data_IF_079060728403
#
_entry.id   IF_079060728403
#
_cell.length_a   1.000
_cell.length_b   1.000
_cell.length_c   1.000
_cell.angle_alpha   90.00
_cell.angle_beta   90.00
_cell.angle_gamma   90.00
#
_symmetry.space_group_name_H-M   'P 1'
#
loop_
_entity.id
_entity.type
_entity.pdbx_description
1 polymer ?
#
# COMPACT_ATOMS: atom_id res chain seq x y z
N UNK A 1 -19.04 7.44 -30.91
CA UNK A 1 -19.37 6.25 -29.72
C UNK A 1 -18.61 5.15 -30.41
N UNK A 2 -17.42 4.67 -29.93
CA UNK A 2 -17.25 2.85 -30.48
C UNK A 2 -18.35 2.15 -29.87
N UNK A 3 -18.74 1.21 -31.23
CA UNK A 3 -19.49 -0.24 -31.32
C UNK A 3 -19.26 -0.46 -30.00
N UNK A 4 -20.49 -0.42 -29.81
CA UNK A 4 -20.92 -1.42 -28.20
C UNK A 4 -20.19 -3.18 -28.42
N UNK A 5 -18.88 -2.98 -27.46
CA UNK A 5 -18.75 -4.77 -27.71
C UNK A 5 -19.70 -5.30 -26.92
N UNK A 6 -20.57 -6.20 -27.84
CA UNK A 6 -21.63 -6.79 -27.65
C UNK A 6 -21.11 -7.82 -26.66
N UNK A 7 -20.30 -7.92 -25.46
CA UNK A 7 -20.00 -8.95 -24.69
C UNK A 7 -21.00 -9.16 -23.96
N UNK A 8 -21.74 -10.52 -23.52
CA UNK A 8 -22.76 -10.70 -22.78
C UNK A 8 -22.85 -10.13 -21.26
N UNK A 9 -23.46 -9.74 -20.70
CA UNK A 9 -23.38 -9.21 -19.14
C UNK A 9 -23.10 -10.71 -18.49
N UNK A 10 -23.25 -11.69 -18.79
CA UNK A 10 -22.36 -13.12 -18.54
C UNK A 10 -20.59 -13.25 -18.51
N UNK A 11 -20.45 -12.67 -20.24
CA UNK A 11 -19.05 -12.74 -19.93
C UNK A 11 -18.25 -11.49 -19.17
N UNK A 12 -19.02 -10.41 -19.18
CA UNK A 12 -18.38 -9.31 -18.23
C UNK A 12 -18.24 -9.66 -17.00
N UNK A 13 -19.07 -10.92 -15.98
CA UNK A 13 -19.26 -10.81 -14.92
C UNK A 13 -18.45 -12.13 -14.59
N UNK A 14 -18.18 -13.26 -15.24
CA UNK A 14 -17.00 -14.41 -15.73
C UNK A 14 -15.66 -13.95 -14.61
N UNK A 15 -14.97 -13.29 -15.09
CA UNK A 15 -14.13 -13.05 -14.54
C UNK A 15 -13.68 -12.73 -13.13
N UNK A 16 -14.46 -12.02 -12.60
CA UNK A 16 -15.36 -11.53 -11.00
C UNK A 16 -15.31 -12.72 -10.18
N UNK A 17 -16.27 -13.62 -11.10
CA UNK A 17 -16.95 -15.36 -10.78
C UNK A 17 -15.51 -15.67 -9.96
N UNK A 18 -14.73 -16.16 -11.08
CA UNK A 18 -13.50 -16.63 -10.54
C UNK A 18 -12.70 -15.99 -10.00
N UNK A 19 -12.20 -14.72 -9.32
CA UNK A 19 -11.62 -14.70 -8.87
C UNK A 19 -12.40 -14.24 -7.38
N UNK A 20 -13.77 -14.85 -6.97
CA UNK A 20 -14.08 -14.56 -6.15
C UNK A 20 -14.13 -15.99 -5.63
N UNK A 21 -14.56 -17.07 -6.41
CA UNK A 21 -14.23 -18.83 -6.02
C UNK A 21 -12.60 -18.57 -5.48
N UNK A 22 -11.49 -17.94 -5.87
CA UNK A 22 -10.00 -18.55 -6.30
C UNK A 22 -10.28 -18.04 -4.56
N UNK A 23 -10.38 -16.57 -4.26
CA UNK A 23 -10.37 -15.83 -3.10
C UNK A 23 -10.93 -16.55 -2.06
N UNK A 24 -12.30 -17.34 -2.06
CA UNK A 24 -12.82 -18.39 -0.96
C UNK A 24 -12.13 -19.51 -0.87
N UNK A 25 -11.45 -20.10 -1.87
CA UNK A 25 -10.12 -21.21 -1.59
C UNK A 25 -9.12 -20.84 -0.98
N UNK A 26 -8.83 -19.67 -1.35
CA UNK A 26 -7.11 -19.44 -1.03
C UNK A 26 -7.71 -18.85 0.73
N UNK A 27 -9.02 -18.34 0.73
CA UNK A 27 -9.01 -17.99 2.22
C UNK A 27 -9.35 -18.99 3.12
N UNK A 28 -10.20 -20.30 2.56
CA UNK A 28 -10.31 -21.39 3.61
C UNK A 28 -8.53 -22.34 3.41
N UNK A 29 -7.79 -22.34 2.25
CA UNK A 29 -6.72 -22.96 2.31
C UNK A 29 -5.74 -22.53 3.34
N UNK A 30 -5.91 -21.29 3.45
CA UNK A 30 -5.09 -20.22 4.68
C UNK A 30 -5.46 -20.28 5.64
N UNK A 31 -6.84 -20.07 5.92
CA UNK A 31 -7.66 -20.31 7.17
C UNK A 31 -7.15 -21.24 7.77
N UNK A 32 -7.34 -22.87 7.26
CA UNK A 32 -7.29 -24.22 7.98
C UNK A 32 -5.97 -24.84 7.81
N UNK A 33 -5.16 -24.47 6.98
CA UNK A 33 -3.76 -24.61 6.71
C UNK A 33 -2.83 -23.63 7.42
N UNK A 34 -2.85 -22.52 7.76
CA UNK A 34 -2.21 -22.16 8.78
C UNK A 34 -2.47 -21.92 10.42
N UNK A 35 -1.78 -21.90 11.38
CA UNK A 35 -1.57 -21.92 12.88
C UNK A 35 -2.91 -19.94 12.83
N UNK A 36 -3.74 -20.12 13.46
CA UNK A 36 -4.58 -19.08 13.71
C UNK A 36 -4.22 -18.19 14.47
N UNK A 37 -3.15 -18.08 14.89
CA UNK A 37 -1.83 -16.74 15.69
C UNK A 37 -1.10 -16.33 14.28
N UNK A 38 -1.19 -16.98 13.62
CA UNK A 38 0.03 -16.42 12.42
C UNK A 38 -0.68 -15.78 11.18
N UNK A 39 -1.87 -16.20 11.05
CA UNK A 39 -3.23 -15.49 10.06
C UNK A 39 -3.27 -13.48 10.41
N UNK A 40 -2.95 -12.79 9.68
CA UNK A 40 -4.03 -11.60 10.12
C UNK A 40 -3.47 -11.20 11.47
N UNK A 41 -1.76 -10.90 11.74
CA UNK A 41 -1.84 -10.81 13.39
C UNK A 41 -1.86 -9.35 13.81
N UNK A 42 -1.70 -8.22 12.45
CA UNK A 42 -1.66 -6.88 13.16
C UNK A 42 -3.13 -6.75 13.13
N UNK A 43 -4.18 -6.98 12.69
CA UNK A 43 -5.65 -6.93 12.35
C UNK A 43 -6.07 -6.44 14.05
N UNK A 44 -5.57 -6.99 14.61
CA UNK A 44 -5.88 -6.34 16.41
C UNK A 44 -6.08 -5.48 16.70
N UNK A 45 -5.11 -4.50 15.97
CA UNK A 45 -4.86 -2.68 16.45
C UNK A 45 -5.89 -2.78 15.62
N UNK A 46 -6.43 -2.85 14.71
CA UNK A 46 -7.48 -2.15 13.87
C UNK A 46 -8.97 -2.55 14.61
N UNK A 47 -9.09 -4.00 14.88
CA UNK A 47 -10.62 -4.13 15.35
C UNK A 47 -10.14 -3.60 17.30
N UNK A 48 -9.49 -3.45 18.28
CA UNK A 48 -9.23 -2.86 18.98
C UNK A 48 -9.66 -1.50 19.27
N UNK A 49 -8.90 -0.29 17.53
CA UNK A 49 -9.51 0.64 17.53
C UNK A 49 -10.53 1.18 17.39
N UNK A 50 -11.24 0.12 16.40
CA UNK A 50 -12.69 0.13 15.75
C UNK A 50 -13.90 -0.23 17.34
N UNK A 51 -13.39 -0.83 18.57
CA UNK A 51 -13.95 -1.35 19.53
C UNK A 51 -14.21 -0.84 20.51
N UNK A 52 -12.80 0.59 20.40
CA UNK A 52 -12.52 1.78 21.69
C UNK A 52 -13.64 2.81 20.75
N UNK A 53 -13.54 3.13 19.69
CA UNK A 53 -14.01 4.21 19.14
C UNK A 53 -15.43 3.99 18.85
N UNK A 54 -16.42 2.73 18.65
CA UNK A 54 -17.73 2.62 18.87
C UNK A 54 -18.27 2.62 20.05
N UNK A 55 -17.32 3.21 20.79
CA UNK A 55 -17.54 3.30 22.20
C UNK A 55 -17.59 5.10 22.93
N UNK A 56 -17.15 5.92 21.67
CA UNK A 56 -17.11 7.11 21.82
C UNK A 56 -15.90 7.53 22.54
N UNK A 57 -14.83 6.63 22.45
CA UNK A 57 -13.08 6.71 23.51
C UNK A 57 -12.19 7.00 21.92
N UNK A 58 -11.59 7.56 22.88
CA UNK A 58 -10.22 7.67 21.55
C UNK A 58 -9.92 6.45 20.98
N UNK A 59 -9.38 5.63 20.18
CA UNK A 59 -8.52 5.05 19.41
C UNK A 59 -7.08 4.63 19.85
N UNK A 60 -6.66 6.33 19.88
CA UNK A 60 -4.99 6.42 20.89
C UNK A 60 -4.56 6.44 21.87
N UNK A 61 -5.97 6.04 22.73
CA UNK A 61 -5.33 5.79 24.29
C UNK A 61 -5.00 4.49 24.58
N UNK A 62 -3.35 4.74 24.86
CA UNK A 62 -2.67 3.11 25.23
C UNK A 62 -2.70 2.05 26.30
N UNK A 63 -3.89 2.70 27.10
CA UNK A 63 -4.38 2.23 28.34
C UNK A 63 -5.89 1.33 27.67
N UNK A 64 -6.59 1.87 27.15
CA UNK A 64 -7.87 1.50 26.55
C UNK A 64 -7.38 0.47 25.58
N UNK A 65 -6.40 0.31 24.29
CA UNK A 65 -5.65 -0.42 23.88
C UNK A 65 -5.31 -1.40 24.45
N UNK A 66 -4.29 -1.41 25.41
CA UNK A 66 -3.58 -2.68 25.95
C UNK A 66 -4.98 -3.17 26.31
N UNK A 67 -5.53 -2.75 27.41
CA UNK A 67 -6.37 -3.52 28.13
C UNK A 67 -7.55 -4.10 26.93
N UNK A 68 -7.97 -3.44 25.76
CA UNK A 68 -8.97 -4.17 24.47
C UNK A 68 -7.98 -5.82 24.37
N UNK A 69 -6.73 -5.31 23.77
CA UNK A 69 -5.95 -6.35 23.26
C UNK A 69 -5.65 -7.60 24.26
N UNK A 70 -5.39 -7.61 25.49
CA UNK A 70 -5.23 -8.16 26.31
C UNK A 70 -6.47 -8.89 26.07
N UNK A 71 -7.74 -8.88 26.66
CA UNK A 71 -8.85 -9.32 26.71
C UNK A 71 -9.10 -10.17 25.13
N UNK A 72 -8.41 -9.75 24.05
CA UNK A 72 -8.70 -10.67 22.85
C UNK A 72 -7.05 -11.60 22.87
N UNK A 73 -6.65 -11.82 23.74
CA UNK A 73 -5.20 -12.65 23.99
C UNK A 73 -4.20 -12.15 23.64
N UNK A 74 -3.61 -11.30 23.74
CA UNK A 74 -2.63 -10.53 23.57
C UNK A 74 -1.37 -10.36 24.28
N UNK A 75 -0.34 -10.99 24.35
CA UNK A 75 0.40 -11.15 25.74
C UNK A 75 1.58 -10.43 24.65
N UNK A 76 2.17 -9.76 25.96
CA UNK A 76 3.76 -8.75 25.43
C UNK A 76 4.73 -10.08 25.29
N UNK A 77 5.34 -10.36 25.84
CA UNK A 77 6.12 -12.16 25.65
C UNK A 77 6.13 -12.98 24.31
N UNK A 78 4.81 -13.00 23.76
CA UNK A 78 4.85 -13.53 22.93
C UNK A 78 4.30 -12.94 21.26
N UNK A 79 3.65 -11.95 21.71
CA UNK A 79 3.20 -10.98 20.30
C UNK A 79 3.45 -9.50 20.34
N UNK A 80 3.41 -9.18 21.43
CA UNK A 80 4.42 -7.71 21.88
C UNK A 80 5.78 -8.05 21.67
N UNK A 81 6.37 -9.23 21.76
CA UNK A 81 7.94 -9.21 21.31
C UNK A 81 8.68 -8.90 22.37
N UNK A 82 8.13 -8.86 23.50
CA UNK A 82 8.59 -8.33 24.66
C UNK A 82 8.84 -6.65 25.06
N UNK A 83 8.40 -5.86 23.87
CA UNK A 83 8.88 -4.75 23.83
C UNK A 83 7.69 -3.86 24.31
N UNK A 84 6.04 -3.89 23.49
CA UNK A 84 5.30 -3.25 23.54
C UNK A 84 4.39 -3.98 24.56
N UNK A 85 3.13 -3.80 25.37
CA UNK A 85 1.95 -4.26 25.87
C UNK A 85 0.82 -4.11 25.28
N UNK A 86 1.15 -3.42 24.05
CA UNK A 86 -0.36 -3.78 23.00
C UNK A 86 0.12 -3.30 21.51
N UNK A 87 -0.21 -3.74 20.48
CA UNK A 87 0.25 -3.34 19.29
C UNK A 87 -0.56 -2.24 19.01
N UNK A 88 0.34 -0.91 18.94
CA UNK A 88 -0.07 0.58 18.86
C UNK A 88 -0.93 0.55 17.33
N UNK A 89 -2.17 1.47 17.49
CA UNK A 89 -2.64 2.22 16.29
C UNK A 89 -2.36 3.74 15.91
N UNK A 90 -1.83 3.98 14.82
CA UNK A 90 -1.47 5.13 14.51
C UNK A 90 -2.10 5.89 13.20
N UNK A 91 -3.40 4.88 12.66
CA UNK A 91 -4.12 5.21 11.46
C UNK A 91 -4.80 6.55 12.04
N UNK A 92 -5.68 6.98 10.68
CA UNK A 92 -6.56 7.87 10.98
C UNK A 92 -7.61 7.32 11.73
N UNK A 93 -8.48 7.81 12.38
CA UNK A 93 -9.77 7.31 13.11
C UNK A 93 -10.90 6.89 11.92
N UNK A 94 -10.81 7.02 10.91
CA UNK A 94 -11.72 7.09 9.98
C UNK A 94 -11.54 5.33 9.31
N UNK A 95 -10.46 4.93 9.63
CA UNK A 95 -9.98 3.47 9.30
C UNK A 95 -10.80 2.99 10.28
N UNK A 96 -10.48 3.13 11.77
CA UNK A 96 -11.01 2.23 12.71
C UNK A 96 -12.29 2.11 12.58
N UNK A 97 -13.14 3.82 11.98
CA UNK A 97 -14.98 3.51 11.96
C UNK A 97 -15.04 2.24 10.41
N UNK A 98 -14.26 2.10 9.53
CA UNK A 98 -14.47 1.34 8.66
C UNK A 98 -14.29 -0.07 8.60
N UNK A 99 -13.10 -0.40 10.00
CA UNK A 99 -13.60 -1.20 10.79
C UNK A 99 -14.66 -2.03 11.71
N UNK A 100 -15.47 -0.65 12.29
CA UNK A 100 -16.26 -1.00 12.95
C UNK A 100 -17.08 -2.17 12.53
N UNK A 101 -17.35 -2.35 10.88
CA UNK A 101 -18.03 -3.45 9.98
C UNK A 101 -17.55 -4.48 10.67
N UNK A 102 -16.98 -5.03 11.18
CA UNK A 102 -16.08 -6.42 11.21
C UNK A 102 -16.26 -6.86 12.68
N UNK A 103 -17.17 -5.68 13.63
CA UNK A 103 -17.49 -5.99 15.15
C UNK A 103 -18.47 -7.13 15.53
N UNK A 104 -19.77 -7.19 14.63
CA UNK A 104 -20.68 -8.03 14.61
C UNK A 104 -20.11 -9.84 14.33
N UNK A 105 -18.88 -9.24 13.55
CA UNK A 105 -18.59 -10.61 13.67
C UNK A 105 -17.53 -11.64 14.56
N UNK A 106 -17.71 -10.55 15.90
CA UNK A 106 -16.54 -10.53 16.81
C UNK A 106 -15.26 -11.26 16.56
N UNK A 107 -14.05 -10.91 16.89
CA UNK A 107 -12.74 -10.55 17.03
C UNK A 107 -12.37 -12.14 15.91
N UNK A 108 -12.39 -13.32 16.01
CA UNK A 108 -11.49 -14.28 15.49
C UNK A 108 -12.88 -14.35 13.79
N UNK A 109 -13.68 -14.26 14.25
CA UNK A 109 -14.85 -13.73 12.34
C UNK A 109 -14.25 -12.45 11.69
N UNK A 110 -14.13 -11.10 12.12
CA UNK A 110 -13.42 -10.28 12.02
C UNK A 110 -12.02 -10.32 11.33
N UNK A 111 -11.34 -11.07 12.08
CA UNK A 111 -9.51 -11.65 11.43
C UNK A 111 -9.76 -12.42 10.19
N UNK A 112 -10.63 -13.45 10.39
CA UNK A 112 -11.32 -14.42 9.25
C UNK A 112 -11.54 -13.41 7.64
N UNK A 113 -12.69 -12.65 8.22
CA UNK A 113 -12.72 -11.55 7.02
C UNK A 113 -11.95 -10.65 6.31
N UNK A 114 -10.94 -10.06 7.62
CA UNK A 114 -10.40 -9.06 7.15
C UNK A 114 -9.24 -10.09 6.14
N UNK A 115 -8.82 -11.21 6.35
CA UNK A 115 -7.93 -11.83 5.53
C UNK A 115 -8.16 -12.23 4.76
N UNK A 116 -10.05 -12.56 4.32
CA UNK A 116 -10.37 -12.78 3.16
C UNK A 116 -10.21 -11.51 2.19
N UNK A 117 -10.82 -10.43 3.26
CA UNK A 117 -11.09 -8.93 2.39
C UNK A 117 -9.17 -8.79 1.24
N UNK A 118 -8.55 -8.78 2.56
CA UNK A 118 -6.91 -8.48 1.70
C UNK A 118 -6.79 -9.50 0.43
N UNK A 119 -6.85 -10.61 0.67
CA UNK A 119 -6.93 -11.65 -0.47
C UNK A 119 -7.88 -11.48 -1.97
N UNK A 120 -9.43 -10.68 -1.79
CA UNK A 120 -9.66 -9.96 -2.55
C UNK A 120 -8.91 -8.94 -3.50
N UNK A 121 -8.70 -8.28 -2.34
CA UNK A 121 -7.73 -6.88 -3.02
C UNK A 121 -6.96 -7.16 -3.62
N UNK A 122 -5.69 -8.13 -3.18
CA UNK A 122 -4.76 -8.01 -4.22
C UNK A 122 -4.99 -8.84 -5.57
N UNK A 123 -5.97 -9.77 -5.69
CA UNK A 123 -6.30 -10.63 -6.67
C UNK A 123 -7.65 -9.14 -7.64
N UNK A 124 -7.86 -8.47 -6.79
CA UNK A 124 -8.77 -7.47 -7.66
C UNK A 124 -8.24 -6.42 -8.16
N UNK A 125 -6.90 -6.11 -7.68
CA UNK A 125 -5.77 -5.21 -7.84
C UNK A 125 -4.86 -5.36 -8.92
N UNK A 126 -4.74 -6.67 -8.99
CA UNK A 126 -3.61 -7.67 -10.01
C UNK A 126 -4.66 -7.60 -11.47
N UNK A 127 -5.91 -8.17 -11.04
CA UNK A 127 -6.88 -7.87 -12.31
C UNK A 127 -6.75 -6.32 -12.92
N UNK A 128 -7.04 -5.66 -12.32
CA UNK A 128 -7.70 -4.38 -12.40
C UNK A 128 -6.27 -3.43 -13.38
N UNK A 129 -5.24 -4.04 -12.86
CA UNK A 129 -3.58 -3.33 -13.12
C UNK A 129 -3.54 -4.17 -14.61
N UNK A 130 -3.94 -5.11 -15.29
CA UNK A 130 -3.84 -5.83 -16.33
C UNK A 130 -4.44 -4.88 -17.89
N UNK A 131 -4.73 -3.98 -17.31
CA UNK A 131 -5.27 -3.09 -18.46
C UNK A 131 -4.32 -1.97 -18.73
N UNK A 132 -3.80 -1.91 -17.83
CA UNK A 132 -2.78 -0.62 -17.94
C UNK A 132 -1.10 -1.45 -18.08
N UNK A 133 -0.72 -2.24 -18.13
CA UNK A 133 -0.32 -3.14 -18.55
C UNK A 133 0.42 -3.17 -20.17
N UNK A 134 1.12 -3.00 -21.04
CA UNK A 134 1.28 -3.09 -22.25
C UNK A 134 1.38 -4.22 -23.19
N UNK A 135 0.67 -4.61 -23.95
CA UNK A 135 0.82 -5.77 -24.86
C UNK A 135 0.88 -7.16 -24.54
N UNK A 136 0.98 -8.10 -24.52
CA UNK A 136 0.95 -9.17 -23.76
C UNK A 136 1.78 -9.24 -21.99
N UNK A 137 2.25 -8.08 -21.77
CA UNK A 137 2.41 -8.22 -20.46
C UNK A 137 1.40 -8.10 -19.40
N UNK A 138 -0.08 -7.96 -20.42
CA UNK A 138 -1.60 -7.42 -19.81
C UNK A 138 -1.80 -8.90 -18.73
N UNK A 139 -1.37 -10.35 -19.01
CA UNK A 139 -1.42 -11.45 -18.18
C UNK A 139 -0.54 -11.39 -17.01
N UNK A 140 0.48 -10.43 -16.68
CA UNK A 140 0.73 -10.76 -15.90
C UNK A 140 0.78 -10.09 -14.47
N UNK A 141 0.09 -9.01 -14.01
CA UNK A 141 -0.54 -8.52 -13.23
C UNK A 141 -1.60 -9.21 -12.26
N UNK A 142 -2.30 -9.97 -13.01
CA UNK A 142 -3.30 -10.72 -12.07
C UNK A 142 -2.41 -11.87 -11.16
N UNK A 143 -0.95 -12.44 -12.20
CA UNK A 143 -0.17 -13.52 -11.19
C UNK A 143 0.80 -12.80 -10.03
N UNK A 144 1.23 -11.74 -10.68
CA UNK A 144 2.05 -11.14 -9.99
C UNK A 144 1.97 -10.08 -8.63
N UNK A 145 0.77 -9.84 -9.11
CA UNK A 145 0.19 -8.89 -7.63
C UNK A 145 -0.34 -10.11 -6.25
N UNK A 146 -0.91 -11.29 -6.70
CA UNK A 146 -1.27 -11.78 -5.61
C UNK A 146 -0.19 -12.63 -5.19
N UNK A 147 1.27 -13.22 -6.06
CA UNK A 147 2.54 -13.77 -5.86
C UNK A 147 3.64 -13.03 -5.09
N UNK A 148 3.68 -11.81 -5.39
CA UNK A 148 4.82 -11.06 -4.63
C UNK A 148 4.78 -11.43 -3.26
N UNK A 149 5.97 -11.44 -2.68
CA UNK A 149 6.15 -11.81 -1.31
C UNK A 149 5.37 -10.71 -0.61
N UNK A 150 5.63 -9.66 -0.48
CA UNK A 150 5.18 -8.35 -0.03
C UNK A 150 4.08 -8.27 0.73
N UNK A 151 2.64 -8.73 -1.08
CA UNK A 151 1.46 -8.78 -0.75
C UNK A 151 0.98 -10.17 0.06
N UNK A 152 1.64 -10.99 0.14
CA UNK A 152 1.59 -12.37 0.53
C UNK A 152 2.01 -12.16 2.29
N UNK A 153 2.92 -11.58 2.36
CA UNK A 153 3.49 -10.72 3.93
C UNK A 153 2.26 -10.02 4.21
N UNK A 154 1.89 -9.38 3.32
CA UNK A 154 0.79 -7.88 3.82
C UNK A 154 -0.83 -8.51 4.41
N UNK A 155 -1.09 -9.82 3.32
CA UNK A 155 -2.22 -10.42 3.55
C UNK A 155 -2.26 -11.49 4.99
N UNK A 156 -0.34 -12.29 5.30
CA UNK A 156 -0.19 -12.88 6.01
C UNK A 156 -0.05 -12.16 7.64
N UNK A 157 -0.10 -10.66 7.52
CA UNK A 157 0.31 -9.59 8.81
C UNK A 157 -1.02 -8.83 8.99
N UNK A 158 -2.06 -9.01 7.72
CA UNK A 158 -3.25 -8.19 7.85
C UNK A 158 -2.53 -6.68 8.11
N UNK A 159 -1.80 -6.41 7.13
CA UNK A 159 -1.75 -5.14 6.49
C UNK A 159 -2.54 -4.57 5.47
N UNK A 160 -2.57 -3.27 5.90
CA UNK A 160 -3.51 -2.45 5.12
C UNK A 160 -3.21 -2.02 3.54
N UNK A 161 -2.00 -2.16 2.85
CA UNK A 161 -1.37 -1.45 1.84
C UNK A 161 -1.67 -2.56 0.37
N UNK A 162 -2.55 -3.70 1.21
CA UNK A 162 -3.28 -4.17 -0.40
C UNK A 162 -4.44 -3.21 -0.26
N UNK A 163 -5.50 -2.64 0.32
CA UNK A 163 -6.36 -2.09 0.02
C UNK A 163 -5.42 -0.30 -0.40
N UNK A 164 -4.40 0.18 -0.12
CA UNK A 164 -4.10 1.76 -0.79
C UNK A 164 -4.17 1.12 -1.96
N UNK A 165 -3.23 -0.20 -2.38
CA UNK A 165 -3.37 -0.55 -3.87
C UNK A 165 -4.32 -0.44 -4.45
N UNK A 166 -5.34 -1.00 -3.87
CA UNK A 166 -6.36 -1.22 -4.54
C UNK A 166 -7.24 0.21 -5.09
N UNK A 167 -7.26 0.96 -3.68
CA UNK A 167 -7.76 2.44 -4.04
C UNK A 167 -7.13 3.16 -5.01
N UNK A 168 -5.77 3.24 -5.26
CA UNK A 168 -5.03 3.59 -5.80
C UNK A 168 -5.39 3.09 -7.58
N UNK A 169 -5.49 1.79 -7.69
CA UNK A 169 -5.79 1.41 -9.20
C UNK A 169 -6.88 1.68 -9.56
N UNK A 170 -8.40 1.83 -8.84
CA UNK A 170 -8.83 2.53 -8.80
C UNK A 170 -9.56 3.93 -8.96
N UNK A 171 -8.89 4.40 -8.08
CA UNK A 171 -9.07 5.78 -7.98
C UNK A 171 -7.99 6.40 -10.25
N UNK A 172 -6.97 5.41 -10.59
CA UNK A 172 -6.26 5.92 -11.71
C UNK A 172 -7.39 6.11 -12.66
N UNK A 173 -8.02 4.34 -12.49
CA UNK A 173 -9.40 3.89 -13.49
C UNK A 173 -10.42 4.94 -13.95
N UNK A 174 -10.84 5.71 -12.53
CA UNK A 174 -11.66 6.50 -12.37
C UNK A 174 -11.42 8.03 -13.26
N UNK A 175 -10.33 8.29 -12.80
CA UNK A 175 -9.72 9.38 -13.49
C UNK A 175 -9.70 9.18 -15.23
N UNK A 176 -9.26 8.17 -15.37
CA UNK A 176 -8.30 8.16 -16.77
C UNK A 176 -9.85 8.05 -17.76
N UNK A 177 -11.02 7.61 -16.87
CA UNK A 177 -12.48 7.04 -17.42
C UNK A 177 -13.53 8.82 -17.51
N UNK A 178 -12.57 9.57 -16.80
CA UNK A 178 -13.41 11.13 -16.43
C UNK A 178 -14.19 10.97 -15.37
N UNK A 179 -14.24 9.76 -14.30
CA UNK A 179 -15.28 10.05 -13.46
C UNK A 179 -15.08 10.19 -12.46
N UNK A 180 -14.37 11.83 -12.49
CA UNK A 180 -14.10 12.83 -11.41
C UNK A 180 -14.81 12.49 -9.89
N UNK A 181 -16.14 12.66 -9.81
CA UNK A 181 -16.48 12.78 -8.54
C UNK A 181 -16.22 11.27 -7.50
N UNK A 182 -16.18 10.11 -8.18
CA UNK A 182 -15.64 8.84 -7.96
C UNK A 182 -13.82 8.91 -7.56
N UNK A 183 -13.72 9.37 -8.27
CA UNK A 183 -12.08 9.38 -7.94
C UNK A 183 -11.84 10.77 -6.86
N UNK A 184 -12.50 11.63 -6.79
CA UNK A 184 -12.32 12.60 -5.62
C UNK A 184 -12.59 11.29 -4.19
N UNK A 185 -14.05 10.87 -4.29
CA UNK A 185 -14.12 10.22 -3.08
C UNK A 185 -13.18 8.92 -2.54
N UNK A 186 -12.76 8.31 -3.64
CA UNK A 186 -11.68 7.39 -3.75
C UNK A 186 -10.22 8.13 -2.89
N UNK A 187 -10.09 9.05 -3.69
CA UNK A 187 -8.62 9.50 -3.13
C UNK A 187 -9.12 10.26 -1.82
N UNK A 188 -9.75 10.34 -1.33
CA UNK A 188 -9.83 10.79 0.07
C UNK A 188 -10.05 9.47 0.93
N UNK A 189 -10.28 8.47 0.28
CA UNK A 189 -10.40 7.25 1.15
C UNK A 189 -8.33 7.02 1.30
N UNK A 190 -7.35 7.35 0.16
CA UNK A 190 -6.51 6.85 0.21
C UNK A 190 -5.92 8.15 1.45
N UNK A 191 -6.07 8.37 2.05
CA UNK A 191 -5.74 9.36 3.30
C UNK A 191 -5.78 8.47 4.40
N UNK A 192 -5.72 6.99 4.49
CA UNK A 192 -5.98 6.34 5.37
C UNK A 192 -4.74 5.80 5.80
N UNK A 193 -3.69 5.93 4.73
CA UNK A 193 -1.80 5.49 4.95
C UNK A 193 -1.34 7.43 4.17
N UNK A 194 -1.22 8.05 5.12
CA UNK A 194 -0.80 9.48 4.20
C UNK A 194 0.74 9.73 4.45
N UNK A 195 1.28 9.00 5.26
CA UNK A 195 2.84 8.56 4.32
C UNK A 195 3.27 8.13 2.87
N UNK A 196 2.44 6.80 2.88
CA UNK A 196 2.84 6.49 1.48
C UNK A 196 1.77 7.37 -0.03
N UNK A 197 0.65 7.70 0.49
CA UNK A 197 0.17 8.45 -0.36
C UNK A 197 0.13 10.37 -0.51
N UNK A 198 0.51 10.52 0.51
CA UNK A 198 0.35 12.05 0.18
C UNK A 198 1.15 12.54 -0.51
N UNK A 199 2.07 11.81 -1.16
CA UNK A 199 2.68 12.75 -2.49
C UNK A 199 2.26 12.45 -4.02
N UNK A 200 1.61 11.01 -3.61
CA UNK A 200 0.35 10.91 -4.83
C UNK A 200 -0.62 12.03 -5.15
N UNK A 201 -0.65 12.26 -3.73
CA UNK A 201 -2.17 12.90 -3.83
C UNK A 201 -1.82 14.20 -4.15
N UNK A 202 -0.61 15.12 -3.87
CA UNK A 202 -0.41 16.01 -4.12
C UNK A 202 -0.23 16.04 -5.60
N UNK A 203 0.36 15.04 -5.73
CA UNK A 203 0.55 15.17 -7.71
C UNK A 203 -1.03 15.16 -8.55
N UNK A 204 -1.36 14.38 -8.13
CA UNK A 204 -3.13 13.57 -8.90
C UNK A 204 -3.59 15.11 -8.14
N UNK A 205 -4.00 16.00 -7.07
CA UNK A 205 -4.91 16.96 -7.36
C UNK A 205 -4.21 18.48 -7.41
N UNK A 206 -2.39 18.42 -7.68
CA UNK A 206 -2.21 19.48 -8.73
C UNK A 206 -2.66 19.56 -9.74
N UNK A 207 -2.25 18.40 -10.61
CA UNK A 207 -2.79 17.96 -12.32
C UNK A 207 -4.36 18.07 -11.94
N UNK A 208 -5.06 17.51 -11.59
CA UNK A 208 -6.53 17.79 -11.39
C UNK A 208 -6.90 19.68 -11.39
N UNK A 209 -6.67 20.29 -10.67
CA UNK A 209 -6.18 21.70 -10.91
C UNK A 209 -5.86 22.15 -11.83
N UNK A 210 -4.91 22.14 -12.72
CA UNK A 210 -3.84 22.18 -13.55
C UNK A 210 -4.97 21.76 -15.07
N UNK A 211 -6.07 21.14 -15.22
CA UNK A 211 -6.75 20.46 -15.67
C UNK A 211 -8.06 21.00 -16.00
N UNK A 212 -8.10 21.68 -14.45
CA UNK A 212 -9.33 22.13 -14.05
C UNK A 212 -10.26 21.40 -13.85
N UNK A 213 -10.27 20.27 -13.56
CA UNK A 213 -11.18 18.82 -12.89
C UNK A 213 -11.40 19.21 -11.56
N UNK A 214 -11.74 20.80 -11.16
CA UNK A 214 -12.69 21.00 -9.90
C UNK A 214 -13.56 20.24 -9.36
N UNK A 215 -14.11 18.81 -9.84
CA UNK A 215 -15.24 18.10 -9.72
C UNK A 215 -14.29 17.19 -9.01
N UNK A 216 -13.15 16.48 -9.31
CA UNK A 216 -12.33 15.66 -8.40
C UNK A 216 -11.77 16.70 -7.12
N UNK A 217 -11.10 17.76 -7.14
CA UNK A 217 -10.82 18.19 -5.62
C UNK A 217 -12.13 18.80 -5.18
N UNK A 218 -13.12 19.01 -5.41
CA UNK A 218 -14.40 19.33 -4.58
C UNK A 218 -14.99 18.26 -3.74
N UNK A 219 -14.82 17.52 -4.71
CA UNK A 219 -15.24 15.53 -3.90
C UNK A 219 -14.29 15.14 -3.03
N UNK A 220 -13.14 15.18 -3.48
CA UNK A 220 -11.99 14.98 -2.52
C UNK A 220 -11.79 15.74 -1.23
N UNK A 221 -11.91 16.45 -1.39
CA UNK A 221 -12.13 17.74 0.10
C UNK A 221 -13.38 17.47 1.02
N UNK A 222 -14.84 17.44 0.31
CA UNK A 222 -15.52 17.07 0.57
C UNK A 222 -16.29 15.98 1.40
N UNK A 223 -15.74 14.41 0.98
CA UNK A 223 -15.66 13.07 1.73
C UNK A 223 -14.39 13.33 2.49
N UNK A 224 -13.34 13.88 2.44
CA UNK A 224 -11.95 13.82 3.57
C UNK A 224 -12.91 14.71 4.72
N UNK A 225 -13.58 16.11 4.79
CA UNK A 225 -13.84 16.81 5.63
C UNK A 225 -15.03 16.39 6.27
N UNK A 226 -16.29 15.26 5.80
CA UNK A 226 -16.78 14.59 6.25
C UNK A 226 -16.17 13.65 6.94
N UNK A 227 -15.44 12.53 6.47
CA UNK A 227 -14.62 11.70 7.32
C UNK A 227 -13.78 12.61 8.28
N UNK A 228 -13.62 13.52 8.74
CA UNK A 228 -13.28 14.25 10.12
C UNK A 228 -13.88 15.15 10.73
N UNK A 229 -14.97 15.29 10.05
CA UNK A 229 -16.47 15.87 10.92
C UNK A 229 -17.13 14.60 11.55
N UNK A 230 -17.13 13.65 10.93
CA UNK A 230 -18.12 12.39 11.63
C UNK A 230 -16.64 11.67 12.97
N UNK A 231 -15.35 11.99 12.46
CA UNK A 231 -14.74 11.73 13.57
C UNK A 231 -14.20 12.12 14.67
N UNK A 232 -14.00 13.64 14.49
CA UNK A 232 -14.07 15.11 15.65
C UNK A 232 -15.74 15.08 16.22
N UNK A 233 -16.96 14.28 15.82
CA UNK A 233 -18.30 14.62 16.47
C UNK A 233 -17.87 13.51 17.45
N UNK A 234 -16.93 12.02 17.27
CA UNK A 234 -16.84 11.43 18.10
C UNK A 234 -16.02 11.59 18.85
N UNK A 235 -14.89 11.86 18.77
CA UNK A 235 -14.01 11.98 19.31
C UNK A 235 -12.91 13.15 19.25
N UNK A 236 -13.72 14.47 19.76
CA UNK A 236 -13.09 15.89 19.38
C UNK A 236 -11.46 16.20 19.07
N UNK A 237 -10.59 15.67 20.30
CA UNK A 237 -9.40 15.75 20.52
C UNK A 237 -8.45 14.56 19.42
N UNK A 238 -8.92 14.11 18.78
CA UNK A 238 -8.53 12.84 17.87
C UNK A 238 -7.19 13.29 17.12
N UNK A 239 -7.48 14.62 16.02
CA UNK A 239 -6.07 14.83 15.81
C UNK A 239 -4.72 15.13 16.09
N UNK A 240 -5.03 15.62 17.80
CA UNK A 240 -3.84 16.17 18.64
C UNK A 240 -3.18 14.75 19.10
N UNK A 241 -3.95 13.68 19.45
CA UNK A 241 -4.01 12.51 19.55
C UNK A 241 -2.76 11.69 18.95
N UNK A 242 -3.33 11.60 17.58
CA UNK A 242 -3.12 11.24 16.47
C UNK A 242 -1.54 11.74 16.13
N UNK A 243 -1.33 12.70 16.53
CA UNK A 243 0.07 13.53 16.03
C UNK A 243 0.60 13.23 17.16
N UNK A 244 0.63 12.55 18.30
CA UNK A 244 1.01 12.74 19.66
C UNK A 244 1.53 11.02 19.60
N UNK A 245 0.60 10.07 19.08
CA UNK A 245 0.69 8.72 19.11
C UNK A 245 2.00 8.01 18.92
N UNK A 246 2.44 8.68 18.05
CA UNK A 246 4.31 8.10 17.83
C UNK A 246 5.17 8.71 18.64
N UNK A 247 4.76 9.38 19.64
CA UNK A 247 5.91 9.82 20.91
C UNK A 247 5.63 9.81 22.03
N UNK A 248 4.09 9.06 22.23
CA UNK A 248 3.64 7.98 23.36
C UNK A 248 3.89 6.75 22.92
N UNK A 249 4.10 6.20 22.27
CA UNK A 249 4.60 4.80 21.49
C UNK A 249 4.85 4.83 20.23
N UNK A 250 6.69 4.88 20.24
CA UNK A 250 7.37 5.14 19.43
C UNK A 250 7.01 3.92 18.30
N UNK A 251 7.28 3.92 17.04
CA UNK A 251 7.10 2.61 15.98
C UNK A 251 8.59 2.14 16.16
N UNK A 252 8.27 0.44 16.11
CA UNK A 252 9.78 -0.13 16.30
C UNK A 252 11.35 0.31 15.28
N UNK A 253 10.48 0.68 14.69
CA UNK A 253 11.68 1.29 13.32
C UNK A 253 12.25 2.63 14.02
N UNK A 254 11.82 3.27 14.88
CA UNK A 254 12.64 4.45 15.40
C UNK A 254 13.96 3.30 16.17
N UNK A 255 13.90 2.32 16.81
CA UNK A 255 14.96 1.84 17.77
C UNK A 255 15.50 0.76 16.84
N UNK A 256 15.17 0.55 15.58
CA UNK A 256 15.28 -0.28 14.32
C UNK A 256 14.89 -0.36 13.64
N UNK A 257 16.23 1.06 12.38
CA UNK A 257 15.45 1.87 11.70
C UNK A 257 15.97 0.19 10.69
N UNK A 258 16.97 -0.86 10.68
CA UNK A 258 16.78 -1.93 10.07
C UNK A 258 15.86 -2.47 9.43
N UNK A 259 14.67 -2.79 9.94
CA UNK A 259 13.31 -3.23 9.27
C UNK A 259 12.33 -2.03 8.75
N UNK A 260 12.83 -1.15 8.66
CA UNK A 260 12.44 0.75 7.29
C UNK A 260 12.70 0.10 6.14
N UNK A 261 12.17 0.34 5.22
CA UNK A 261 12.16 0.20 3.44
C UNK A 261 11.97 1.94 3.15
N UNK A 262 12.41 2.72 4.04
CA UNK A 262 12.03 4.06 3.61
C UNK A 262 14.08 4.45 2.92
N UNK A 263 13.99 5.52 2.11
CA UNK A 263 15.64 6.23 2.38
C UNK A 263 16.19 6.94 3.58
N UNK A 264 14.95 7.66 4.30
CA UNK A 264 15.50 7.71 5.73
C UNK A 264 15.70 6.69 6.58
N UNK A 265 14.81 5.28 6.54
CA UNK A 265 15.17 4.46 7.73
C UNK A 265 16.40 3.75 6.89
N UNK A 266 16.86 3.94 5.85
CA UNK A 266 18.22 3.41 5.49
C UNK A 266 19.07 3.99 5.94
N UNK A 267 19.36 5.43 5.76
CA UNK A 267 20.18 6.07 6.34
C UNK A 267 20.49 5.90 7.97
N UNK A 268 19.45 6.09 8.14
CA UNK A 268 19.22 5.60 9.89
C UNK A 268 19.98 4.57 10.34
N UNK A 269 19.89 3.34 9.68
CA UNK A 269 20.43 1.96 9.90
C UNK A 269 21.69 1.78 9.74
N UNK A 270 22.51 3.05 9.29
CA UNK A 270 24.01 3.46 9.24
C UNK A 270 24.64 4.34 10.15
N UNK A 271 23.65 4.64 11.11
CA UNK A 271 24.04 5.74 11.91
C UNK A 271 23.85 6.78 11.49
N UNK A 272 23.15 7.24 10.82
CA UNK A 272 23.75 8.59 10.74
C UNK A 272 22.74 9.17 11.56
N UNK A 273 22.65 10.27 12.22
CA UNK A 273 21.90 11.33 12.48
C UNK A 273 22.12 12.62 12.87
N UNK A 274 21.66 13.45 13.14
CA UNK A 274 21.80 15.33 12.81
C UNK A 274 22.12 15.39 11.62
N UNK A 275 22.86 16.52 11.06
CA UNK A 275 23.17 17.27 9.81
C UNK A 275 23.14 16.66 9.07
N UNK A 276 24.53 15.29 9.23
CA UNK A 276 24.65 14.37 7.93
C UNK A 276 23.52 13.69 7.34
N UNK A 277 22.64 13.37 8.67
CA UNK A 277 21.11 12.48 8.03
C UNK A 277 20.50 13.37 6.95
N UNK A 278 20.33 14.65 7.57
CA UNK A 278 19.65 15.23 6.56
C UNK A 278 19.94 15.90 5.55
N UNK A 279 21.11 16.13 5.23
CA UNK A 279 21.73 16.19 4.00
C UNK A 279 21.50 15.37 3.05
N UNK A 280 21.80 13.97 3.61
CA UNK A 280 21.76 12.76 2.41
C UNK A 280 20.37 12.13 2.43
N UNK A 281 19.65 12.39 3.52
CA UNK A 281 17.63 12.48 3.14
C UNK A 281 17.58 13.70 2.23
N UNK A 282 17.83 14.62 1.78
CA UNK A 282 17.18 16.23 1.37
C UNK A 282 18.11 15.45 0.03
N UNK A 283 19.34 15.04 0.14
CA UNK A 283 19.81 14.76 -1.28
C UNK A 283 19.12 13.69 -2.29
N UNK A 284 17.97 13.15 -2.09
CA UNK A 284 17.47 12.01 -2.46
C UNK A 284 15.80 12.54 -2.62
N UNK A 285 15.56 12.83 -1.62
CA UNK A 285 14.17 13.42 -1.17
C UNK A 285 13.45 14.60 -1.92
N UNK A 286 14.44 15.69 -1.98
CA UNK A 286 14.17 16.22 -2.87
C UNK A 286 14.04 16.57 -4.17
N UNK A 287 15.07 16.24 -4.99
CA UNK A 287 14.80 15.37 -6.14
C UNK A 287 13.44 14.75 -6.94
N UNK A 288 13.16 13.54 -5.94
CA UNK A 288 11.68 12.72 -6.30
C UNK A 288 10.38 13.62 -5.94
N UNK A 289 10.60 14.81 -4.99
CA UNK A 289 9.62 15.09 -4.87
C UNK A 289 9.33 16.66 -6.14
N UNK A 290 10.31 16.97 -6.49
CA UNK A 290 10.18 18.13 -7.38
C UNK A 290 10.30 17.46 -8.61
N UNK A 291 10.65 15.94 -9.09
CA UNK A 291 10.24 15.10 -10.11
C UNK A 291 8.90 14.81 -10.05
N UNK A 292 7.80 14.50 -9.11
CA UNK A 292 6.40 14.51 -8.80
C UNK A 292 5.86 15.73 -9.47
N UNK A 293 6.33 16.70 -8.31
CA UNK A 293 5.53 18.00 -8.93
C UNK A 293 5.63 18.57 -10.38
N UNK A 294 6.81 18.41 -11.06
CA UNK A 294 7.18 18.48 -12.79
C UNK A 294 6.08 17.71 -13.11
N UNK A 295 6.31 16.59 -12.80
CA UNK A 295 5.32 15.11 -13.61
C UNK A 295 4.03 15.85 -13.87
N UNK A 296 3.57 16.30 -12.21
CA UNK A 296 2.06 16.78 -12.34
C UNK A 296 1.96 18.00 -13.10
N UNK A 297 2.75 18.48 -13.84
CA UNK A 297 2.24 20.08 -14.16
C UNK A 297 2.61 19.68 -15.53
N UNK A 298 3.59 19.43 -15.86
CA UNK A 298 3.85 18.75 -17.35
C UNK A 298 2.01 18.13 -18.03
N UNK A 299 2.10 19.01 -19.08
CA UNK A 299 0.77 18.68 -19.97
C UNK A 299 0.57 17.58 -20.86
N UNK A 300 2.17 16.81 -21.17
CA UNK A 300 2.01 16.09 -21.96
C UNK A 300 2.69 14.59 -21.35
N UNK A 301 2.85 14.51 -19.96
CA UNK A 301 2.86 13.54 -19.25
C UNK A 301 1.70 12.63 -19.37
N UNK A 302 1.58 11.36 -19.25
CA UNK A 302 -0.03 10.68 -19.03
C UNK A 302 -0.11 10.59 -17.59
N UNK A 303 -1.10 10.15 -17.18
CA UNK A 303 -1.66 10.35 -15.91
C UNK A 303 -0.81 9.40 -14.97
N UNK A 304 -1.30 8.19 -15.63
CA UNK A 304 -0.50 6.80 -15.05
C UNK A 304 1.30 7.08 -14.83
N UNK A 305 1.60 8.30 -15.75
CA UNK A 305 3.36 8.12 -15.66
C UNK A 305 3.10 8.65 -13.72
N UNK A 306 2.03 10.14 -13.08
CA UNK A 306 1.92 10.78 -12.56
C UNK A 306 1.84 9.88 -10.97
N UNK A 307 0.66 9.08 -11.05
CA UNK A 307 0.26 8.17 -10.34
C UNK A 307 2.17 7.33 -10.08
N UNK A 308 2.38 6.48 -10.80
CA UNK A 308 3.80 5.68 -10.86
C UNK A 308 4.98 6.30 -10.36
N UNK A 309 5.18 7.50 -10.68
CA UNK A 309 5.80 8.10 -9.92
C UNK A 309 6.39 8.71 -8.45
N UNK A 310 4.32 9.19 -8.37
CA UNK A 310 3.97 9.88 -6.74
C UNK A 310 4.59 8.38 -6.10
N UNK A 311 3.74 7.26 -6.16
CA UNK A 311 3.98 6.21 -5.43
C UNK A 311 5.54 5.21 -5.47
N UNK A 312 6.33 5.95 -6.44
CA UNK A 312 7.65 5.06 -5.74
C UNK A 312 8.36 6.31 -5.27
N UNK A 313 8.32 7.76 -5.56
CA UNK A 313 8.97 8.85 -4.55
C UNK A 313 8.55 8.84 -3.11
N UNK A 314 7.40 8.34 -3.16
CA UNK A 314 7.08 8.08 -1.65
C UNK A 314 8.48 7.18 -0.69
N UNK A 315 8.32 6.32 -1.35
CA UNK A 315 9.73 5.42 -0.32
C UNK A 315 10.89 5.91 -0.45
N UNK A 316 11.15 7.38 -1.32
CA UNK A 316 12.43 8.07 -0.90
C UNK A 316 12.32 9.53 0.20
N UNK A 317 10.92 9.81 -0.14
CA UNK A 317 10.58 11.00 0.59
C UNK A 317 9.51 10.74 2.08
N UNK A 318 9.10 9.72 2.08
CA UNK A 318 8.41 9.42 3.29
C UNK A 318 9.03 9.05 4.59
N UNK A 319 9.41 9.37 6.08
CA UNK A 319 10.04 9.10 6.96
C UNK A 319 10.03 7.21 7.04
N UNK A 320 8.71 6.91 6.89
CA UNK A 320 8.37 5.81 7.12
C UNK A 320 7.72 4.99 6.45
N UNK A 321 7.89 4.04 6.49
CA UNK A 321 7.38 2.65 5.39
C UNK A 321 8.39 0.95 5.43
N UNK A 322 7.23 0.19 5.52
CA UNK A 322 7.91 -1.28 5.91
C UNK A 322 7.67 -2.29 4.37
N UNK A 323 8.05 -3.38 4.43
CA UNK A 323 8.43 -4.37 3.29
C UNK A 323 6.76 -4.79 2.91
N UNK A 324 5.77 -5.02 3.70
CA UNK A 324 4.60 -4.78 3.18
C UNK A 324 3.96 -3.63 2.71
N UNK A 325 3.78 -2.58 2.84
CA UNK A 325 4.08 -1.57 1.83
C UNK A 325 4.50 -1.76 0.39
N UNK A 326 5.36 -2.58 -0.01
CA UNK A 326 5.90 -2.86 -1.24
C UNK A 326 4.53 -2.72 -2.32
N UNK A 327 3.72 -3.82 -1.87
CA UNK A 327 2.62 -3.93 -2.85
C UNK A 327 2.03 -2.54 -3.80
N UNK A 328 1.88 -1.61 -3.34
CA UNK A 328 1.67 -0.15 -3.87
C UNK A 328 2.69 -0.18 -5.17
N UNK A 329 4.07 -0.58 -5.00
CA UNK A 329 5.02 -0.08 -5.99
C UNK A 329 4.59 -1.45 -6.92
N UNK A 330 3.62 -1.96 -7.41
CA UNK A 330 3.41 -2.83 -8.45
C UNK A 330 2.99 -2.21 -9.48
N UNK A 331 2.10 -1.01 -9.14
CA UNK A 331 1.81 0.08 -9.75
C UNK A 331 2.87 0.65 -10.84
N UNK A 332 4.22 1.05 -10.39
CA UNK A 332 5.51 1.25 -10.72
C UNK A 332 5.68 0.59 -11.69
N UNK A 333 6.18 -0.79 -10.88
CA UNK A 333 6.60 -2.23 -11.92
C UNK A 333 6.40 -2.27 -13.03
N UNK A 334 4.80 -2.43 -13.32
CA UNK A 334 3.89 -2.73 -14.65
C UNK A 334 4.30 -1.50 -14.97
N UNK A 335 3.99 -0.47 -15.14
CA UNK A 335 4.53 0.75 -15.91
C UNK A 335 6.22 0.68 -16.55
N UNK A 336 6.86 0.48 -15.43
CA UNK A 336 8.27 -0.07 -15.52
C UNK A 336 8.52 -0.88 -16.61
N UNK A 337 8.18 -2.17 -16.46
CA UNK A 337 8.36 -2.88 -17.52
C UNK A 337 7.37 -2.80 -18.42
N UNK A 338 6.57 -2.21 -18.92
CA UNK A 338 6.04 -1.99 -19.95
C UNK A 338 7.02 -0.97 -20.77
N UNK A 339 7.62 0.00 -20.31
CA UNK A 339 8.56 0.60 -21.09
C UNK A 339 9.75 -0.06 -21.46
N UNK A 340 9.79 -1.26 -21.02
CA UNK A 340 11.42 -1.97 -21.81
C UNK A 340 10.89 -2.88 -22.62
N UNK A 341 11.86 -3.48 -23.03
CA UNK A 341 11.30 -4.89 -24.74
C UNK A 341 10.97 -5.74 -23.64
N UNK A 342 9.55 -6.14 -24.50
CA UNK A 342 9.03 -7.31 -23.72
C UNK A 342 9.21 -8.37 -22.79
N UNK A 343 11.10 -9.08 -23.35
CA UNK A 343 11.28 -10.02 -22.63
C UNK A 343 12.09 -9.81 -21.49
N UNK A 344 12.44 -8.45 -21.30
CA UNK A 344 13.47 -7.70 -20.28
C UNK A 344 12.12 -7.28 -19.30
N UNK A 345 10.89 -5.98 -19.65
CA UNK A 345 9.73 -6.16 -18.96
C UNK A 345 8.93 -7.53 -17.84
N UNK A 346 8.80 -8.91 -18.79
CA UNK A 346 8.66 -9.55 -18.31
C UNK A 346 9.31 -10.40 -17.13
N UNK A 347 11.10 -10.38 -17.76
CA UNK A 347 11.63 -10.65 -16.71
C UNK A 347 12.20 -9.67 -15.50
N UNK A 348 12.16 -8.50 -15.41
CA UNK A 348 11.97 -7.64 -14.69
C UNK A 348 10.95 -7.94 -13.40
N UNK A 349 9.61 -8.40 -14.00
CA UNK A 349 8.50 -8.86 -13.19
C UNK A 349 8.56 -10.12 -12.33
N UNK A 350 9.04 -11.04 -13.21
CA UNK A 350 9.68 -12.45 -12.63
C UNK A 350 10.44 -12.44 -11.55
N UNK A 351 11.79 -11.66 -12.17
CA UNK A 351 12.46 -11.55 -10.73
C UNK A 351 11.72 -10.61 -9.41
N UNK A 352 11.27 -9.54 -9.59
CA UNK A 352 10.22 -8.87 -8.48
C UNK A 352 9.69 -9.94 -7.96
N UNK A 353 9.10 -10.79 -8.51
CA UNK A 353 8.37 -12.13 -7.82
C UNK A 353 9.81 -12.92 -6.89
N UNK A 354 10.15 -13.47 -7.34
CA UNK A 354 11.66 -14.95 -7.17
C UNK A 354 12.42 -14.38 -6.09
N UNK A 355 13.17 -13.16 -6.66
CA UNK A 355 14.16 -12.59 -5.93
C UNK A 355 13.89 -12.68 -4.59
N UNK A 356 12.45 -11.58 -4.21
CA UNK A 356 12.43 -11.68 -2.37
C UNK A 356 12.29 -12.59 -1.72
N UNK A 357 11.98 -13.68 -2.47
CA UNK A 357 11.79 -15.12 -1.69
C UNK A 357 12.60 -15.91 -1.51
N UNK A 358 13.57 -15.79 -1.95
CA UNK A 358 15.16 -16.51 -2.12
C UNK A 358 15.94 -15.09 -1.30
N UNK A 359 15.69 -13.88 -1.35
CA UNK A 359 16.25 -13.03 0.17
C UNK A 359 15.78 -13.57 1.36
N UNK A 360 14.10 -13.75 0.94
CA UNK A 360 13.82 -13.61 2.87
C UNK A 360 14.11 -14.75 3.15
N UNK A 361 14.33 -16.25 2.49
CA UNK A 361 14.74 -17.50 2.64
C UNK A 361 16.65 -17.16 3.40
N UNK A 362 17.02 -16.96 2.65
CA UNK A 362 18.50 -16.52 2.89
C UNK A 362 18.31 -15.76 4.28
N UNK A 363 18.45 -14.98 4.54
CA UNK A 363 17.27 -13.69 5.66
C UNK A 363 17.42 -14.37 7.04
N UNK A 364 16.14 -15.52 7.13
CA UNK A 364 15.57 -16.28 7.79
C UNK A 364 16.97 -17.26 8.69
N UNK A 365 17.76 -17.74 6.93
CA UNK A 365 18.58 -18.30 7.72
C UNK A 365 20.01 -18.17 8.16
N UNK A 366 20.00 -16.99 7.80
CA UNK A 366 21.17 -16.33 8.41
C UNK A 366 20.73 -15.73 10.27
N UNK A 367 19.60 -15.18 10.00
CA UNK A 367 19.11 -15.27 11.30
C UNK A 367 18.80 -16.13 12.37
N UNK A 368 18.67 -17.40 11.48
CA UNK A 368 18.72 -18.44 12.58
C UNK A 368 20.07 -19.03 13.27
N UNK A 369 20.89 -18.57 12.46
CA UNK A 369 22.66 -19.01 12.82
C UNK A 369 23.03 -17.85 13.08
N UNK A 370 23.09 -16.82 13.14
CA UNK A 370 23.83 -15.28 14.37
C UNK A 370 22.84 -14.92 15.30
N UNK A 371 21.78 -15.08 15.30
CA UNK A 371 20.11 -14.31 16.21
C UNK A 371 18.83 -15.27 16.52
N UNK A 372 19.64 -16.69 16.37
CA UNK A 372 18.18 -17.54 16.90
C UNK A 372 16.87 -16.81 17.51
N UNK A 373 16.99 -16.26 18.45
CA UNK A 373 16.07 -14.99 19.18
C UNK A 373 15.35 -14.35 18.87
N UNK A 374 15.70 -13.62 17.37
CA UNK A 374 16.10 -12.78 16.69
C UNK A 374 14.63 -12.87 15.96
N UNK A 375 13.43 -11.05 16.68
CA UNK A 375 12.36 -11.13 16.04
C UNK A 375 11.71 -10.66 14.18
N UNK A 376 12.76 -9.76 14.18
CA UNK A 376 13.14 -9.37 12.93
C UNK A 376 14.02 -9.93 11.97
N UNK A 377 14.07 -9.69 10.52
CA UNK A 377 14.77 -9.81 9.60
C UNK A 377 15.16 -8.28 9.38
N UNK A 378 16.57 -8.41 8.65
CA UNK A 378 17.58 -6.87 8.43
C UNK A 378 16.40 -6.46 7.39
N UNK A 379 15.18 -6.08 7.28
CA UNK A 379 14.24 -6.12 6.17
C UNK A 379 14.57 -4.61 5.33
N UNK A 380 15.31 -3.59 6.15
CA UNK A 380 16.10 -2.79 4.80
C UNK A 380 16.88 -3.13 3.38
N UNK A 381 17.42 -4.76 3.78
CA UNK A 381 17.83 -4.73 2.69
C UNK A 381 17.26 -5.36 1.21
N UNK A 382 15.80 -4.78 1.23
CA UNK A 382 14.77 -5.24 0.62
C UNK A 382 14.68 -3.58 -0.61
N UNK A 383 15.25 -2.82 0.03
CA UNK A 383 15.70 -1.28 -0.50
C UNK A 383 15.86 -1.33 -1.73
N UNK A 384 16.12 -2.20 -2.41
CA UNK A 384 17.17 -2.78 -4.02
C UNK A 384 15.96 -2.18 -4.85
N UNK A 385 14.47 -3.11 -4.02
CA UNK A 385 13.18 -2.57 -5.21
C UNK A 385 12.99 -1.43 -5.44
N UNK A 386 13.04 -0.40 -4.85
CA UNK A 386 12.42 1.30 -5.12
C UNK A 386 13.43 1.17 -5.83
N UNK A 387 14.98 1.48 -5.21
CA UNK A 387 15.86 1.58 -6.25
C UNK A 387 16.19 1.50 -7.90
N UNK A 388 15.97 0.31 -7.80
CA UNK A 388 16.06 -0.54 -8.95
C UNK A 388 14.93 -0.01 -9.85
N UNK A 389 13.42 -0.03 -9.18
CA UNK A 389 12.40 0.42 -10.27
C UNK A 389 12.84 2.52 -10.32
N UNK A 390 13.43 2.90 -9.37
CA UNK A 390 13.61 4.14 -9.82
C UNK A 390 14.95 4.50 -10.77
N UNK A 391 16.03 3.84 -10.69
CA UNK A 391 17.33 3.45 -12.01
C UNK A 391 16.64 3.49 -13.60
N UNK A 392 15.40 2.45 -13.43
CA UNK A 392 15.02 1.97 -14.33
C UNK A 392 13.90 3.38 -15.00
N UNK A 393 13.15 3.71 -14.10
CA UNK A 393 12.25 4.39 -14.31
C UNK A 393 13.26 5.98 -14.74
N UNK A 394 14.52 6.76 -14.59
CA UNK A 394 14.92 7.88 -15.36
C UNK A 394 16.06 7.73 -16.23
N UNK A 395 16.14 6.30 -16.75
CA UNK A 395 16.40 5.62 -18.07
C UNK A 395 15.67 6.34 -19.33
N UNK A 396 16.59 6.75 -19.88
CA UNK A 396 15.89 7.63 -21.25
C UNK A 396 15.01 6.56 -22.11
N UNK A 397 13.77 6.98 -22.36
CA UNK A 397 13.52 6.34 -23.16
C UNK A 397 14.32 5.91 -24.79
N UNK A 398 14.39 4.71 -24.61
CA UNK A 398 14.75 4.38 -26.14
C UNK A 398 13.50 4.78 -27.56
N UNK A 399 13.92 5.72 -28.45
CA UNK A 399 12.12 5.86 -29.05
C UNK A 399 11.71 4.54 -29.47
N UNK A 400 10.55 4.40 -29.08
CA UNK A 400 9.96 2.95 -30.36
C UNK A 400 9.85 2.97 -31.14
N UNK A 401 10.67 2.63 -31.78
CA UNK A 401 10.28 2.55 -33.33
C UNK A 401 9.06 2.12 -33.50
N UNK A 402 8.68 2.98 -33.66
CA UNK A 402 6.55 2.96 -34.32
C UNK A 402 7.00 2.05 -35.23
N UNK A 403 6.40 0.85 -35.29
CA UNK A 403 6.15 -0.59 -36.05
C UNK A 403 4.49 0.24 -36.94
N UNK A 404 5.70 0.72 -38.26
CA UNK A 404 4.73 1.31 -39.25
C UNK A 404 3.15 1.32 -39.11
N UNK A 405 2.30 2.39 -39.04
CA UNK A 405 1.08 2.17 -38.66
C UNK A 405 0.47 1.27 -39.73
N UNK A 406 -0.44 0.20 -39.32
CA UNK A 406 -1.14 -0.88 -40.32
C UNK A 406 -1.52 0.40 -41.95
N UNK A 407 -0.76 -0.37 -42.80
CA UNK A 407 -1.40 0.34 -43.76
C UNK A 407 -2.83 0.30 -44.46
N UNK A 408 -3.42 1.75 -43.62
CA UNK A 408 -5.24 1.35 -44.83
C UNK A 408 -5.38 0.65 -45.55
N UNK A 409 -5.45 -1.12 -45.90
CA UNK A 409 -5.73 -1.42 -46.74
C UNK A 409 -7.17 -1.57 -47.28
#
# INVERSE_FOLDING_TARGET
>A
MPAGSGLTWGERLRPWGFLTLLCLLLTALGWYGLPAKRVSVDFICYFSAAKILSTGRSPYDLGNQKATQQALGWDKATDGFGEYDCLPYFYPPWFALACAAFLPLGYTGGKAAFFALNIALALSSGYLLRGMARGALGCAPPLVAPLFVFSVACVLLGQTSLLVLFLVVVAWLLLDKGHDQSAGAVLALLTIKPQLTALLLLAVLLRALRERRWRVVVVFLFTLGLLVLICTAIVPTWPLQMLDAPRQSPPPTEQRPWIGNTWFLLLRTFHLDGWPLWLLYSALAVPFAVAVVRAALDRARPLSEVVALGLLAAFFVAPYARHYDFPVLLVSAVLVAGRLPRAVGGLLLFALVLLPYAQYVALAQLKAATDPNGKFLVECTFFWIPVLLAGLWFVPRRPTIESPAPKAA
#
